data_IF_072231160403
#
_entry.id   IF_072231160403
#
_cell.length_a   1.000
_cell.length_b   1.000
_cell.length_c   1.000
_cell.angle_alpha   90.00
_cell.angle_beta   90.00
_cell.angle_gamma   90.00
#
_symmetry.space_group_name_H-M   'P 1'
#
loop_
_entity.id
_entity.type
_entity.pdbx_description
1 polymer ?
#
# COMPACT_ATOMS: atom_id res chain seq x y z
N UNK A 1 -20.11 -23.57 24.64
CA UNK A 1 -19.14 -23.79 23.26
C UNK A 1 -17.64 -24.07 24.07
N UNK A 2 -16.74 -24.25 24.07
CA UNK A 2 -15.46 -25.06 23.97
C UNK A 2 -14.41 -23.79 23.98
N UNK A 3 -13.88 -22.81 24.79
CA UNK A 3 -13.51 -21.23 24.78
C UNK A 3 -11.96 -21.91 23.30
N UNK A 4 -12.22 -22.72 22.83
CA UNK A 4 -10.62 -23.08 22.16
C UNK A 4 -11.21 -23.44 20.51
N UNK A 5 -12.52 -23.70 20.51
CA UNK A 5 -13.24 -23.87 19.45
C UNK A 5 -13.82 -22.47 18.65
N UNK A 6 -14.20 -21.47 19.65
CA UNK A 6 -14.64 -20.05 19.80
C UNK A 6 -13.33 -19.31 19.29
N UNK A 7 -12.62 -19.45 19.79
CA UNK A 7 -11.29 -18.90 19.30
C UNK A 7 -10.79 -19.24 17.82
N UNK A 8 -10.77 -20.50 17.26
CA UNK A 8 -10.51 -21.29 15.80
C UNK A 8 -11.38 -20.62 14.84
N UNK A 9 -12.79 -20.54 15.25
CA UNK A 9 -13.85 -20.34 14.55
C UNK A 9 -13.88 -18.28 14.19
N UNK A 10 -13.32 -17.58 15.48
CA UNK A 10 -13.13 -16.51 15.05
C UNK A 10 -12.28 -16.06 14.29
N UNK A 11 -10.76 -16.64 14.19
CA UNK A 11 -9.62 -16.49 13.98
C UNK A 11 -10.09 -16.70 12.37
N UNK A 12 -10.57 -17.91 12.02
CA UNK A 12 -10.52 -17.90 10.38
C UNK A 12 -11.79 -17.32 9.86
N UNK A 13 -13.13 -16.39 10.93
CA UNK A 13 -13.88 -15.58 10.20
C UNK A 13 -13.10 -14.01 9.83
N UNK A 14 -12.21 -14.25 10.70
CA UNK A 14 -11.08 -12.23 11.06
C UNK A 14 -10.36 -12.64 9.70
N UNK A 15 -9.60 -14.06 9.52
CA UNK A 15 -9.26 -14.31 8.71
C UNK A 15 -9.76 -13.81 6.75
N UNK A 16 -11.14 -14.42 6.78
CA UNK A 16 -11.91 -14.15 5.49
C UNK A 16 -12.16 -13.02 5.75
N UNK A 17 -12.61 -12.26 6.57
CA UNK A 17 -13.11 -10.60 6.34
C UNK A 17 -11.89 -9.75 5.82
N UNK A 18 -10.82 -10.11 6.50
CA UNK A 18 -9.69 -9.00 5.96
C UNK A 18 -9.33 -9.36 4.40
N UNK A 19 -9.30 -10.79 4.29
CA UNK A 19 -9.07 -11.10 2.71
C UNK A 19 -10.45 -10.84 1.53
N UNK A 20 -11.54 -10.72 2.36
CA UNK A 20 -12.62 -9.77 0.98
C UNK A 20 -12.16 -8.26 1.66
N UNK A 21 -12.03 -7.86 2.10
CA UNK A 21 -12.15 -6.12 2.38
C UNK A 21 -10.65 -5.93 1.50
N UNK A 22 -9.67 -6.44 1.29
CA UNK A 22 -8.75 -6.33 0.68
C UNK A 22 -8.55 -6.49 -0.63
N UNK A 23 -9.55 -7.71 -1.15
CA UNK A 23 -9.95 -7.80 -2.72
C UNK A 23 -10.78 -7.21 -3.33
N UNK A 24 -11.92 -6.04 -1.86
CA UNK A 24 -12.25 -4.85 -2.52
C UNK A 24 -11.50 -3.85 -2.62
N UNK A 25 -10.49 -3.43 -1.87
CA UNK A 25 -9.67 -2.31 -1.83
C UNK A 25 -8.64 -2.54 -3.27
N UNK A 26 -8.42 -3.87 -3.35
CA UNK A 26 -8.27 -4.01 -5.21
C UNK A 26 -6.74 -4.18 -5.17
N UNK A 27 -6.06 -4.56 -6.61
CA UNK A 27 -5.02 -5.31 -7.01
C UNK A 27 -3.96 -4.22 -7.14
N UNK A 28 -3.92 -3.01 -6.29
CA UNK A 28 -2.71 -1.98 -6.69
C UNK A 28 -1.89 -2.49 -5.26
N UNK A 29 -1.70 -3.69 -4.76
CA UNK A 29 -0.60 -4.08 -3.79
C UNK A 29 0.41 -4.92 -4.17
N UNK A 30 0.64 -5.30 -5.73
CA UNK A 30 1.46 -6.06 -6.74
C UNK A 30 2.15 -4.66 -6.89
N UNK A 31 1.96 -3.88 -7.29
CA UNK A 31 2.74 -2.75 -8.15
C UNK A 31 3.61 -1.65 -7.33
N UNK A 32 2.84 -0.84 -6.28
CA UNK A 32 3.45 0.16 -5.16
C UNK A 32 2.66 0.22 -4.28
N UNK A 33 3.10 -0.39 -3.16
CA UNK A 33 1.87 0.06 -2.28
C UNK A 33 1.60 1.92 -1.54
N UNK A 34 1.05 2.14 -2.15
CA UNK A 34 0.70 3.61 -1.54
C UNK A 34 0.84 3.81 0.40
N UNK A 35 1.25 4.96 0.75
CA UNK A 35 1.17 4.86 2.12
C UNK A 35 0.29 5.21 2.84
N UNK A 36 -1.36 5.09 2.16
CA UNK A 36 -2.64 5.17 3.20
C UNK A 36 -3.09 3.51 2.82
N UNK A 37 -2.44 3.06 1.95
CA UNK A 37 -2.59 1.47 2.04
C UNK A 37 -1.78 0.70 2.80
N UNK A 38 -0.61 0.85 3.04
CA UNK A 38 0.31 0.88 4.04
C UNK A 38 -0.57 0.57 5.81
N UNK A 39 -0.88 2.23 6.35
CA UNK A 39 -1.27 2.07 7.12
C UNK A 39 -2.34 1.32 7.40
N UNK A 40 -3.37 1.40 6.45
CA UNK A 40 -4.91 0.74 6.57
C UNK A 40 -4.57 -0.81 7.00
N UNK A 41 -3.42 -1.59 6.13
CA UNK A 41 -3.24 -3.15 6.37
C UNK A 41 -2.59 -3.28 7.56
N UNK A 42 -1.65 -2.28 8.07
CA UNK A 42 -1.39 -2.57 10.08
C UNK A 42 -2.51 -2.28 10.72
N UNK A 43 -3.49 -1.38 10.60
CA UNK A 43 -4.85 -1.17 11.22
C UNK A 43 -5.64 -1.90 11.19
N UNK A 44 -6.12 -2.30 9.86
CA UNK A 44 -6.61 -3.93 9.45
C UNK A 44 -6.52 -4.93 10.73
N UNK A 45 -5.32 -5.36 10.08
CA UNK A 45 -4.66 -6.33 11.08
C UNK A 45 -4.38 -6.26 12.18
N UNK A 46 -4.35 -5.19 13.37
CA UNK A 46 -4.43 -5.22 14.39
C UNK A 46 -6.12 -5.41 14.43
N UNK A 47 -6.31 -4.60 14.31
CA UNK A 47 -8.29 -5.35 14.62
C UNK A 47 -8.84 -6.23 14.25
N UNK A 48 -8.46 -7.24 13.48
CA UNK A 48 -8.43 -8.54 12.96
C UNK A 48 -7.80 -9.21 14.03
N UNK A 49 -6.65 -8.89 14.69
CA UNK A 49 -6.31 -9.63 15.66
C UNK A 49 -6.73 -9.78 17.09
N UNK A 50 -7.13 -7.80 17.19
CA UNK A 50 -8.34 -7.99 18.71
C UNK A 50 -9.10 -8.65 18.50
N UNK A 51 -10.13 -9.23 17.33
CA UNK A 51 -11.03 -9.74 17.03
C UNK A 51 -10.51 -11.20 16.92
N UNK A 52 -9.95 -11.61 17.16
CA UNK A 52 -9.60 -12.96 17.73
C UNK A 52 -9.25 -13.50 18.74
N UNK A 53 -8.45 -12.21 19.41
CA UNK A 53 -8.06 -12.77 20.82
C UNK A 53 -8.64 -11.58 21.72
N UNK A 54 -9.70 -10.74 21.71
CA UNK A 54 -10.41 -10.45 22.64
C UNK A 54 -11.99 -10.87 22.81
N UNK A 55 -12.48 -12.00 23.83
CA UNK A 55 -13.67 -12.47 23.97
C UNK A 55 -14.52 -11.70 24.64
N UNK A 56 -14.49 -10.72 25.10
CA UNK A 56 -15.51 -10.20 26.15
C UNK A 56 -16.24 -8.89 25.51
N UNK A 57 -15.70 -8.10 24.00
CA UNK A 57 -16.29 -7.36 23.22
C UNK A 57 -17.16 -8.39 22.51
N UNK A 58 -17.89 -7.29 21.89
CA UNK A 58 -19.25 -7.68 20.33
C UNK A 58 -17.94 -7.98 18.89
N UNK A 59 -17.99 -8.86 18.40
CA UNK A 59 -17.55 -9.02 17.01
C UNK A 59 -18.13 -8.14 16.07
N UNK A 60 -19.10 -7.60 16.31
CA UNK A 60 -19.83 -6.73 15.60
C UNK A 60 -18.87 -5.42 15.68
N UNK A 61 -18.44 -4.81 16.11
CA UNK A 61 -17.57 -4.09 16.65
C UNK A 61 -16.00 -3.55 15.72
N UNK A 62 -16.16 -4.96 15.84
CA UNK A 62 -14.60 -5.17 15.06
C UNK A 62 -15.11 -4.98 13.23
N UNK A 63 -15.65 -5.81 13.04
CA UNK A 63 -16.06 -6.24 11.43
C UNK A 63 -17.09 -4.84 11.21
N UNK A 64 -17.48 -3.74 12.23
CA UNK A 64 -17.82 -2.48 11.71
C UNK A 64 -16.28 -1.51 11.82
N UNK A 65 -15.38 -1.89 12.21
CA UNK A 65 -13.90 -1.10 12.56
C UNK A 65 -13.01 -1.15 11.23
N UNK A 66 -13.07 -2.67 10.85
CA UNK A 66 -12.70 -3.15 9.42
C UNK A 66 -13.26 -2.67 8.19
N UNK A 67 -14.41 -2.19 8.32
CA UNK A 67 -15.66 -1.93 7.24
C UNK A 67 -15.31 -0.43 7.24
N UNK A 68 -15.21 0.60 7.98
CA UNK A 68 -14.90 2.14 8.08
C UNK A 68 -13.19 1.90 8.06
N UNK A 69 -12.48 1.11 8.31
CA UNK A 69 -10.98 1.63 7.31
C UNK A 69 -11.07 1.39 5.92
N UNK A 70 -11.20 0.02 6.00
CA UNK A 70 -11.44 -0.02 4.58
C UNK A 70 -12.13 0.64 3.18
N UNK A 71 -13.22 1.13 3.93
CA UNK A 71 -13.95 2.57 3.18
C UNK A 71 -13.00 4.01 3.01
N UNK A 72 -12.53 3.82 3.99
CA UNK A 72 -11.47 5.24 4.06
C UNK A 72 -10.27 5.17 3.20
N UNK A 73 -10.08 3.88 3.27
CA UNK A 73 -8.54 3.87 2.34
C UNK A 73 -9.48 3.39 1.00
N UNK A 74 -10.18 3.25 0.42
CA UNK A 74 -10.72 3.49 -0.55
C UNK A 74 -11.52 4.87 -0.99
N UNK A 75 -11.88 5.39 -0.31
CA UNK A 75 -12.28 6.98 -0.45
C UNK A 75 -11.35 8.04 -0.39
N UNK A 76 -9.52 7.58 0.12
CA UNK A 76 -8.68 8.39 -0.02
C UNK A 76 -7.94 8.25 -1.30
N UNK A 77 -7.86 6.52 -1.75
CA UNK A 77 -7.53 6.40 -3.32
C UNK A 77 -8.42 6.67 -4.37
N UNK A 78 -9.73 6.96 -4.13
CA UNK A 78 -10.61 7.50 -5.24
C UNK A 78 -10.31 9.42 -5.21
N UNK A 79 -10.07 9.74 -4.15
CA UNK A 79 -9.83 11.24 -4.29
C UNK A 79 -8.04 11.46 -4.73
N UNK A 80 -7.60 10.42 -4.46
CA UNK A 80 -6.09 10.72 -4.77
C UNK A 80 -6.31 10.79 -6.62
N UNK A 81 -7.13 9.79 -6.98
CA UNK A 81 -7.68 9.65 -8.47
C UNK A 81 -7.92 10.79 -9.20
N UNK A 82 -8.61 11.69 -8.39
CA UNK A 82 -9.88 12.44 -9.21
C UNK A 82 -9.41 13.96 -8.90
N UNK A 83 -8.19 14.21 -8.08
CA UNK A 83 -8.17 15.64 -7.31
C UNK A 83 -6.30 15.56 -7.35
N UNK A 84 -5.70 15.98 -8.11
CA UNK A 84 -4.11 15.91 -8.15
C UNK A 84 -3.80 16.88 -6.61
N UNK A 85 -4.44 17.79 -6.11
CA UNK A 85 -4.57 18.18 -4.82
C UNK A 85 -4.70 17.03 -3.81
N UNK A 86 -5.46 16.44 -3.18
CA UNK A 86 -5.89 15.28 -2.99
C UNK A 86 -4.84 14.50 -3.18
N UNK A 87 -4.55 13.89 -3.93
CA UNK A 87 -2.66 13.38 -4.45
C UNK A 87 -1.47 13.75 -3.57
N UNK A 88 -1.55 14.88 -3.86
CA UNK A 88 -0.44 15.80 -3.34
C UNK A 88 -0.13 15.81 -1.84
N UNK A 89 -1.41 15.86 -0.99
CA UNK A 89 -1.20 15.76 0.38
C UNK A 89 -1.39 14.36 0.75
N UNK A 90 -1.78 13.49 0.27
CA UNK A 90 -2.06 12.12 0.43
C UNK A 90 -0.48 11.50 0.34
N UNK A 91 -0.36 11.43 -0.47
CA UNK A 91 0.56 10.59 -1.72
C UNK A 91 1.99 11.42 -1.61
N UNK A 92 2.28 13.12 -1.67
CA UNK A 92 2.71 13.53 -2.25
C UNK A 92 3.17 14.23 -3.29
N UNK A 93 4.09 15.40 -4.04
CA UNK A 93 4.13 15.06 -5.34
C UNK A 93 5.01 14.23 -6.02
N UNK A 94 4.55 13.50 -7.20
CA UNK A 94 5.39 12.90 -8.28
C UNK A 94 6.06 13.73 -8.63
N UNK A 95 7.70 13.71 -8.50
CA UNK A 95 8.99 14.01 -8.91
C UNK A 95 9.50 13.43 -10.11
N UNK A 96 9.79 13.98 -11.21
CA UNK A 96 10.35 13.74 -12.58
C UNK A 96 11.64 13.36 -12.01
N UNK A 97 12.66 11.82 -12.06
CA UNK A 97 13.81 11.95 -12.17
C UNK A 97 14.43 11.92 -13.24
N UNK A 98 13.35 11.38 -14.24
CA UNK A 98 14.36 11.32 -15.69
C UNK A 98 13.78 12.11 -16.52
N UNK A 99 14.11 12.82 -17.64
CA UNK A 99 13.76 13.51 -18.38
C UNK A 99 14.44 13.65 -19.59
N UNK A 100 13.88 13.10 -20.45
CA UNK A 100 14.63 13.24 -22.18
C UNK A 100 16.10 12.53 -22.24
N UNK A 101 16.04 11.45 -21.20
CA UNK A 101 16.99 10.65 -21.48
C UNK A 101 18.23 11.19 -20.37
N UNK A 102 18.39 12.53 -19.58
CA UNK A 102 18.56 12.82 -18.57
C UNK A 102 17.89 12.43 -17.12
N UNK A 103 18.97 12.14 -16.52
CA UNK A 103 18.96 12.24 -15.15
C UNK A 103 18.75 13.47 -14.60
N UNK A 104 17.78 13.72 -13.65
CA UNK A 104 17.79 15.39 -12.85
C UNK A 104 18.03 14.53 -11.32
N UNK A 105 19.39 15.15 -10.80
CA UNK A 105 20.27 14.59 -9.62
C UNK A 105 19.68 15.79 -8.94
N UNK A 106 19.35 16.94 -9.24
CA UNK A 106 18.75 17.70 -8.21
C UNK A 106 17.34 16.97 -7.53
N UNK A 107 16.58 16.36 -7.81
CA UNK A 107 15.30 16.33 -7.92
C UNK A 107 15.48 15.42 -7.45
N UNK A 108 16.44 13.95 -7.35
CA UNK A 108 16.65 12.78 -7.02
C UNK A 108 17.42 12.89 -5.65
N UNK A 109 18.28 14.11 -5.65
CA UNK A 109 18.45 14.43 -4.12
C UNK A 109 17.44 14.80 -3.40
N UNK A 110 16.69 15.73 -3.47
CA UNK A 110 15.43 16.50 -2.93
C UNK A 110 14.54 15.22 -2.30
N UNK A 111 14.20 13.88 -3.27
CA UNK A 111 13.59 12.89 -2.93
C UNK A 111 14.26 12.05 -2.05
N UNK A 112 15.79 12.11 -1.45
CA UNK A 112 16.40 11.20 -1.06
C UNK A 112 16.47 10.05 -1.96
N UNK A 113 16.43 9.75 -3.01
CA UNK A 113 16.45 9.01 -3.96
C UNK A 113 17.92 8.33 -4.71
N UNK A 114 18.37 7.08 -4.34
CA UNK A 114 19.46 7.23 -4.66
C UNK A 114 19.85 6.31 -6.25
N UNK A 115 21.13 6.72 -6.76
CA UNK A 115 21.15 5.98 -8.13
C UNK A 115 21.20 4.42 -8.22
N UNK A 116 21.49 3.81 -7.03
CA UNK A 116 21.87 2.59 -6.92
C UNK A 116 19.94 2.07 -6.99
N UNK A 117 19.03 2.58 -6.08
CA UNK A 117 17.63 2.06 -6.69
C UNK A 117 17.22 2.90 -7.88
N UNK A 118 17.38 4.02 -8.80
CA UNK A 118 17.06 3.88 -10.05
C UNK A 118 17.75 2.76 -10.56
N UNK A 119 18.70 2.71 -10.63
CA UNK A 119 19.63 1.60 -11.77
C UNK A 119 18.86 0.46 -11.48
N UNK A 120 18.59 -0.03 -10.36
CA UNK A 120 17.96 -0.87 -10.26
C UNK A 120 16.01 -1.16 -10.55
N UNK A 121 15.03 -0.24 -10.20
CA UNK A 121 13.92 -0.19 -11.00
C UNK A 121 14.17 -0.51 -12.61
N UNK A 122 14.89 0.27 -13.04
CA UNK A 122 15.33 0.63 -14.57
C UNK A 122 15.71 -1.47 -15.18
N UNK A 123 16.16 -1.83 -14.45
CA UNK A 123 16.25 -3.14 -14.24
C UNK A 123 15.28 -3.97 -14.59
N UNK A 124 14.51 -3.88 -13.12
CA UNK A 124 13.48 -4.73 -13.10
C UNK A 124 12.44 -4.76 -14.43
N UNK A 125 11.98 -3.31 -14.78
CA UNK A 125 11.21 -2.80 -15.81
C UNK A 125 12.10 -3.23 -17.42
N UNK A 126 13.29 -3.67 -17.57
CA UNK A 126 13.93 -4.58 -18.65
C UNK A 126 14.58 -2.93 -19.50
N UNK A 127 14.64 -2.20 -19.23
CA UNK A 127 15.28 -0.56 -20.35
C UNK A 127 16.86 -1.16 -19.72
N UNK A 128 17.77 -1.96 -18.97
CA UNK A 128 18.85 -1.92 -19.27
C UNK A 128 19.73 -3.02 -19.90
N UNK A 129 19.17 -3.44 -20.86
CA UNK A 129 20.15 -3.90 -22.03
C UNK A 129 20.72 -3.72 -23.02
N UNK A 130 20.22 -2.45 -23.07
CA UNK A 130 21.35 -1.14 -23.86
C UNK A 130 22.50 -0.65 -23.03
N UNK A 131 23.48 -1.17 -23.77
CA UNK A 131 24.66 -0.69 -23.62
C UNK A 131 24.51 0.58 -23.46
N UNK A 132 24.92 1.37 -22.09
CA UNK A 132 25.22 2.89 -22.37
C UNK A 132 26.56 3.53 -22.39
N UNK A 133 27.25 2.99 -23.32
CA UNK A 133 28.94 2.87 -23.46
C UNK A 133 28.99 3.64 -25.00
N UNK A 134 27.40 3.80 -26.12
CA UNK A 134 27.79 4.24 -27.06
C UNK A 134 27.81 5.64 -27.03
N UNK A 135 27.23 6.79 -26.04
CA UNK A 135 26.74 7.75 -25.56
C UNK A 135 27.65 9.19 -25.36
N UNK A 136 29.17 8.38 -24.88
CA UNK A 136 30.28 8.84 -24.99
C UNK A 136 31.68 9.23 -25.40
N UNK A 137 31.12 8.44 -26.79
CA UNK A 137 31.85 8.92 -28.00
C UNK A 137 31.38 8.94 -28.73
#
# INVERSE_FOLDING_TARGET
MNPYLEIALRAVAAFLGVILVTRVVGKQQLGELTVSDFVNAIAIGSIAAAMATDHKENVIYYIIGITIFGGLTYLTNFAGLKSRAARKLLEGEPTVVIHNGKILEKNMSKERYNMDNLTMQLREKMFLTFPMWNLLF
#
